data_IF_068939359905
#
_entry.id   IF_068939359905
#
_cell.length_a   1.000
_cell.length_b   1.000
_cell.length_c   1.000
_cell.angle_alpha   90.00
_cell.angle_beta   90.00
_cell.angle_gamma   90.00
#
_symmetry.space_group_name_H-M   'P 1'
#
loop_
_entity.id
_entity.type
_entity.pdbx_description
1 polymer ?
#
# COMPACT_ATOMS: atom_id res chain seq x y z
N UNK A 1 -12.11 23.14 -9.36
CA UNK A 1 -11.74 21.76 -8.43
C UNK A 1 -11.82 21.79 -7.38
N UNK A 2 -11.87 20.92 -6.40
CA UNK A 2 -11.85 20.62 -5.02
C UNK A 2 -10.62 20.62 -4.48
N UNK A 3 -9.68 20.97 -3.65
CA UNK A 3 -8.44 21.49 -2.78
C UNK A 3 -8.28 19.81 -1.95
N UNK A 4 -8.07 18.65 -2.57
CA UNK A 4 -8.19 17.54 -1.64
C UNK A 4 -6.20 17.78 -0.79
N UNK A 5 -6.58 17.86 0.05
CA UNK A 5 -5.30 17.11 1.06
C UNK A 5 -5.38 15.65 0.82
N UNK A 6 -3.75 15.14 0.08
CA UNK A 6 -3.40 13.65 0.09
C UNK A 6 -2.39 13.42 1.11
N UNK A 7 -2.68 12.46 1.82
CA UNK A 7 -1.89 11.36 2.78
C UNK A 7 -1.17 10.10 2.33
N UNK A 8 0.18 10.60 1.93
CA UNK A 8 0.80 8.76 1.83
C UNK A 8 1.00 8.21 2.46
N UNK A 9 0.59 6.64 3.22
CA UNK A 9 0.93 5.77 3.96
C UNK A 9 1.92 4.40 3.39
N UNK A 10 2.94 4.33 3.69
CA UNK A 10 3.86 3.51 3.53
C UNK A 10 4.47 2.68 4.49
N UNK A 11 3.77 1.55 4.94
CA UNK A 11 4.68 0.68 5.35
C UNK A 11 6.21 0.00 4.89
N UNK A 12 6.78 -0.88 5.99
CA UNK A 12 8.03 -1.27 5.05
C UNK A 12 7.95 -2.69 5.47
N UNK A 13 8.48 -3.56 4.46
CA UNK A 13 8.52 -4.78 4.62
C UNK A 13 6.63 -5.45 4.79
N UNK A 14 5.58 -5.06 4.59
CA UNK A 14 4.63 -5.57 4.79
C UNK A 14 4.17 -6.24 3.50
N UNK A 15 3.61 -7.43 3.63
CA UNK A 15 3.60 -8.89 2.81
C UNK A 15 1.76 -8.18 2.35
N UNK A 16 1.44 -8.18 1.40
CA UNK A 16 0.28 -8.84 0.68
C UNK A 16 -1.23 -10.06 1.57
N UNK A 17 -0.60 -10.80 2.23
CA UNK A 17 -0.99 -11.57 2.70
C UNK A 17 -0.68 -11.37 4.80
N UNK A 18 -1.20 -10.73 5.00
CA UNK A 18 -0.48 -10.06 6.54
C UNK A 18 -1.93 -9.44 6.92
N UNK A 19 -2.71 -8.70 6.08
CA UNK A 19 -4.28 -8.18 6.31
C UNK A 19 -5.12 -8.64 6.04
N UNK A 20 -6.07 -8.51 7.39
CA UNK A 20 -7.08 -9.17 7.79
C UNK A 20 -7.92 -8.56 6.25
N UNK A 21 -8.67 -7.46 6.26
CA UNK A 21 -9.41 -6.98 4.91
C UNK A 21 -8.94 -7.94 3.47
N UNK A 22 -7.79 -8.37 3.55
CA UNK A 22 -7.26 -9.53 2.06
C UNK A 22 -7.43 -10.54 2.30
N UNK A 23 -8.11 -11.61 3.87
CA UNK A 23 -8.44 -12.69 4.11
C UNK A 23 -7.60 -13.35 5.38
N UNK A 24 -6.11 -12.65 5.71
CA UNK A 24 -5.75 -13.19 6.32
C UNK A 24 -6.38 -12.83 8.32
N UNK A 25 -6.21 -14.71 8.87
CA UNK A 25 -6.69 -14.40 9.71
C UNK A 25 -6.26 -13.91 11.39
N UNK A 26 -4.37 -14.15 10.90
CA UNK A 26 -3.31 -14.23 11.40
C UNK A 26 -2.85 -12.92 12.44
N UNK A 27 -3.67 -11.96 11.90
CA UNK A 27 -3.58 -10.56 12.46
C UNK A 27 -4.63 -9.34 12.41
N UNK A 28 -4.69 -8.76 13.46
CA UNK A 28 -5.76 -7.35 13.35
C UNK A 28 -4.87 -6.64 13.16
N UNK A 29 -5.86 -5.98 11.98
CA UNK A 29 -5.11 -4.55 11.31
C UNK A 29 -6.69 -3.42 11.47
N UNK A 30 -7.34 -3.25 12.34
CA UNK A 30 -8.81 -2.85 12.39
C UNK A 30 -8.63 -1.02 11.34
N UNK A 31 -7.86 -0.36 11.77
CA UNK A 31 -7.36 0.84 11.15
C UNK A 31 -7.66 0.79 9.51
N UNK A 32 -6.66 -0.56 9.40
CA UNK A 32 -6.95 -0.66 7.33
C UNK A 32 -7.86 -1.28 7.03
N UNK A 33 -8.69 -2.19 7.69
CA UNK A 33 -9.38 -2.85 7.11
C UNK A 33 -10.66 -1.79 7.72
N UNK A 34 -10.60 -1.23 7.90
CA UNK A 34 -11.84 0.59 8.14
C UNK A 34 -11.53 1.33 6.98
N UNK A 35 -10.12 1.77 6.82
CA UNK A 35 -9.76 2.70 5.31
C UNK A 35 -10.50 1.79 4.29
N UNK A 36 -10.22 0.26 4.14
CA UNK A 36 -10.45 -0.64 2.72
C UNK A 36 -12.27 -1.04 2.70
N UNK A 37 -12.93 -1.04 3.91
CA UNK A 37 -13.97 -0.75 3.96
C UNK A 37 -14.86 0.28 3.55
N UNK A 38 -14.09 1.33 3.48
CA UNK A 38 -14.71 2.73 2.91
C UNK A 38 -13.57 3.08 2.03
N UNK A 39 -12.81 2.42 1.12
CA UNK A 39 -12.00 2.91 -0.04
C UNK A 39 -12.26 1.89 -0.90
N UNK A 40 -10.81 1.51 -1.70
CA UNK A 40 -10.50 0.64 -2.73
C UNK A 40 -9.44 -0.56 -2.46
N UNK A 41 -9.40 -1.70 -2.54
CA UNK A 41 -8.37 -2.23 -2.09
C UNK A 41 -7.75 -3.13 -3.22
N UNK A 42 -6.63 -3.05 -4.01
CA UNK A 42 -6.43 -3.68 -4.90
C UNK A 42 -5.78 -4.97 -4.49
N UNK A 43 -6.05 -6.48 -5.14
CA UNK A 43 -5.76 -7.57 -4.98
C UNK A 43 -4.16 -7.77 -5.77
N UNK A 44 -4.50 -6.81 -6.77
CA UNK A 44 -3.04 -7.42 -7.61
C UNK A 44 -2.08 -5.50 -7.71
N UNK A 45 -1.42 -5.41 -6.50
CA UNK A 45 -0.56 -4.41 -6.66
C UNK A 45 1.10 -4.71 -6.41
N UNK A 46 1.90 -4.53 -7.30
CA UNK A 46 3.32 -4.87 -7.57
C UNK A 46 4.14 -3.93 -7.27
N UNK A 47 5.23 -3.91 -6.70
CA UNK A 47 6.23 -2.71 -6.89
C UNK A 47 7.23 -3.37 -7.61
N UNK A 48 7.73 -2.05 -7.62
CA UNK A 48 8.61 -1.95 -8.97
C UNK A 48 9.79 -2.98 -8.69
N UNK A 49 10.14 -2.71 -7.38
CA UNK A 49 11.16 -3.22 -7.00
C UNK A 49 11.44 -3.89 -5.63
N UNK A 50 11.62 -5.10 -5.11
CA UNK A 50 11.59 -5.88 -4.14
C UNK A 50 12.63 -5.00 -2.61
N UNK A 51 13.87 -3.99 -3.35
CA UNK A 51 14.70 -2.94 -2.45
C UNK A 51 13.75 -1.42 -2.19
N UNK A 52 14.02 -1.28 -0.93
CA UNK A 52 13.28 0.09 -0.20
C UNK A 52 13.25 1.26 -0.97
N UNK A 53 14.86 1.55 -1.64
CA UNK A 53 15.34 3.01 -2.21
C UNK A 53 14.39 2.93 -3.51
N UNK A 54 14.49 1.85 -4.50
CA UNK A 54 14.36 1.99 -5.73
C UNK A 54 12.86 1.42 -5.94
N UNK A 55 12.14 1.09 -4.95
CA UNK A 55 10.79 1.19 -4.89
C UNK A 55 9.45 2.28 -4.53
N UNK A 56 10.78 2.98 -3.41
CA UNK A 56 10.22 4.65 -2.83
C UNK A 56 10.60 5.66 -4.04
N UNK A 57 11.61 5.36 -4.65
CA UNK A 57 12.23 6.16 -5.93
C UNK A 57 11.13 6.13 -6.86
N UNK A 58 10.12 5.05 -7.30
CA UNK A 58 9.85 4.68 -8.54
C UNK A 58 8.08 5.16 -8.62
N UNK A 59 7.81 5.18 -6.36
CA UNK A 59 6.92 5.68 -6.20
C UNK A 59 6.43 7.53 -6.24
N UNK A 60 8.20 7.97 -5.98
CA UNK A 60 7.69 9.47 -6.26
C UNK A 60 7.79 9.93 -7.22
N UNK A 61 8.53 9.19 -8.45
CA UNK A 61 9.04 9.89 -9.92
C UNK A 61 7.80 9.49 -10.56
N UNK A 62 7.08 8.45 -10.46
CA UNK A 62 6.65 7.59 -11.46
C UNK A 62 7.44 6.73 -12.67
N UNK A 63 8.33 6.43 -12.48
CA UNK A 63 9.99 6.20 -13.64
C UNK A 63 10.23 4.30 -12.67
N UNK A 64 10.54 3.79 -13.37
CA UNK A 64 10.74 2.73 -12.96
C UNK A 64 12.53 2.74 -12.36
N UNK A 65 13.01 1.86 -11.92
CA UNK A 65 14.42 1.86 -11.25
C UNK A 65 15.35 1.37 -12.28
N UNK A 66 16.88 1.75 -12.55
CA UNK A 66 17.16 0.90 -13.21
C UNK A 66 18.25 0.33 -13.09
#
# INVERSE_FOLDING_TARGET
MSNFNIVWICSDQQRWDTLQCLGFKGTQTPNIDRLAARGTAFARAYCQSPICTPSRTSFLTGLYPI
#
